data_IF_741422451476
#
_entry.id   IF_741422451476
#
_cell.length_a   1.000
_cell.length_b   1.000
_cell.length_c   1.000
_cell.angle_alpha   90.00
_cell.angle_beta   90.00
_cell.angle_gamma   90.00
#
_symmetry.space_group_name_H-M   'P 1'
#
loop_
_entity.id
_entity.type
_entity.pdbx_description
1 polymer ?
#
# COMPACT_ATOMS: atom_id res chain seq x y z
N UNK A 1 -17.49 -12.95 -5.19
CA UNK A 1 -17.13 -12.46 -4.36
C UNK A 1 -15.75 -11.96 -3.69
N UNK A 2 -15.65 -10.98 -3.08
CA UNK A 2 -14.20 -10.50 -2.61
C UNK A 2 -13.80 -11.38 -1.52
N UNK A 3 -12.82 -11.47 -1.38
CA UNK A 3 -11.92 -12.16 -0.16
C UNK A 3 -11.20 -11.76 0.14
N UNK A 4 -10.84 -11.63 1.38
CA UNK A 4 -9.78 -10.63 2.31
C UNK A 4 -9.12 -11.93 3.31
N UNK A 5 -8.38 -11.85 3.74
CA UNK A 5 -7.36 -12.88 4.58
C UNK A 5 -6.66 -12.19 5.59
N UNK A 6 -6.15 -12.83 6.57
CA UNK A 6 -5.64 -11.83 7.70
C UNK A 6 -3.89 -12.76 7.11
N UNK A 7 -2.98 -12.15 7.63
CA UNK A 7 -1.81 -12.36 7.18
C UNK A 7 -0.53 -12.24 8.18
N UNK A 8 0.68 -13.42 8.12
CA UNK A 8 1.77 -12.55 8.91
C UNK A 8 2.75 -11.43 8.07
N UNK A 9 2.26 -9.59 8.42
CA UNK A 9 2.92 -8.91 8.21
C UNK A 9 4.45 -9.50 8.58
N UNK A 10 5.30 -8.29 7.10
CA UNK A 10 6.70 -8.00 7.62
C UNK A 10 6.47 -6.91 8.21
N UNK A 11 7.01 -6.46 9.24
CA UNK A 11 7.14 -5.41 10.17
C UNK A 11 8.43 -5.07 10.54
N UNK A 12 8.90 -3.47 10.95
CA UNK A 12 9.51 -3.16 11.85
C UNK A 12 9.05 -3.39 13.22
N UNK A 13 10.70 -4.03 13.86
CA UNK A 13 10.13 -4.52 15.50
C UNK A 13 10.54 -3.18 15.92
N UNK A 14 10.18 -3.42 17.28
CA UNK A 14 11.19 -1.81 18.13
C UNK A 14 12.65 -2.27 18.31
N UNK A 15 13.52 -1.26 18.16
CA UNK A 15 13.02 0.17 18.04
C UNK A 15 12.67 0.81 17.43
N UNK A 16 12.71 -0.24 15.71
CA UNK A 16 12.45 0.90 14.39
C UNK A 16 11.31 1.14 14.22
N UNK A 17 10.29 1.13 15.18
CA UNK A 17 9.08 1.76 14.68
C UNK A 17 8.92 3.42 15.41
N UNK A 18 9.36 3.92 14.22
CA UNK A 18 9.64 5.71 14.26
C UNK A 18 9.43 6.34 13.00
N UNK A 19 9.06 7.86 13.02
CA UNK A 19 8.69 8.18 11.72
C UNK A 19 9.88 8.28 10.58
N UNK A 20 10.86 8.12 11.16
CA UNK A 20 11.84 8.12 10.39
C UNK A 20 12.17 7.05 9.17
N UNK A 21 11.58 5.73 9.74
CA UNK A 21 12.37 4.70 8.81
C UNK A 21 10.86 4.57 7.38
N UNK A 22 9.86 5.64 7.80
CA UNK A 22 8.84 5.50 6.72
C UNK A 22 9.34 6.52 5.82
N UNK A 23 8.39 6.57 4.63
CA UNK A 23 8.39 7.48 3.31
C UNK A 23 6.60 7.43 2.89
N UNK A 24 7.34 8.67 1.65
CA UNK A 24 5.87 8.75 1.13
C UNK A 24 6.01 7.46 0.50
N UNK A 25 4.73 7.10 -0.67
CA UNK A 25 4.80 5.92 -1.71
C UNK A 25 6.14 6.08 -2.50
N UNK A 26 6.94 5.25 -3.26
CA UNK A 26 7.80 5.19 -4.56
C UNK A 26 7.83 6.39 -5.58
N UNK A 27 6.43 6.73 -6.03
CA UNK A 27 6.04 7.20 -7.12
C UNK A 27 6.01 8.71 -7.11
N UNK A 28 6.15 9.00 -5.80
CA UNK A 28 6.27 10.88 -5.51
C UNK A 28 7.06 11.30 -4.84
N UNK A 29 8.33 10.31 -4.21
CA UNK A 29 9.65 10.52 -4.19
C UNK A 29 10.59 10.94 -5.52
N UNK A 30 10.88 12.37 -5.03
CA UNK A 30 11.84 12.35 -6.16
C UNK A 30 13.81 12.08 -5.73
N UNK A 31 14.47 12.21 -6.84
CA UNK A 31 15.94 11.75 -6.52
C UNK A 31 16.41 12.52 -4.76
N UNK A 32 16.12 14.15 -4.88
CA UNK A 32 16.38 14.62 -3.90
C UNK A 32 16.15 13.44 -2.24
N UNK A 33 14.53 14.09 -2.33
CA UNK A 33 13.93 13.35 -1.11
C UNK A 33 14.55 12.34 -0.96
N UNK A 34 14.69 11.30 -2.09
CA UNK A 34 15.36 10.08 -1.69
C UNK A 34 16.38 9.87 -0.79
N UNK A 35 17.62 11.06 -1.11
CA UNK A 35 19.20 10.73 -1.04
C UNK A 35 18.89 11.37 0.67
N UNK A 36 17.84 12.55 0.96
CA UNK A 36 17.43 12.82 2.41
C UNK A 36 17.07 11.82 2.87
N UNK A 37 15.99 11.11 2.59
CA UNK A 37 15.54 9.90 3.54
C UNK A 37 16.75 8.91 3.96
N UNK A 38 17.37 8.48 2.65
CA UNK A 38 18.26 7.58 2.93
C UNK A 38 19.48 8.12 3.61
N UNK A 39 19.57 8.98 3.83
CA UNK A 39 20.97 9.52 4.75
C UNK A 39 20.14 10.41 5.99
N UNK A 40 18.97 10.63 6.27
CA UNK A 40 18.46 10.56 7.56
C UNK A 40 18.05 9.63 8.79
N UNK A 41 17.40 8.15 7.75
CA UNK A 41 17.76 7.00 8.63
C UNK A 41 18.37 6.11 7.56
N UNK A 42 19.44 5.20 8.10
CA UNK A 42 19.77 3.54 7.45
C UNK A 42 18.66 2.71 7.17
N UNK A 43 17.75 2.86 8.10
CA UNK A 43 16.57 1.63 8.26
C UNK A 43 15.35 2.24 7.30
N UNK A 44 15.14 3.31 6.67
CA UNK A 44 14.39 3.93 6.14
C UNK A 44 14.01 2.98 4.45
N UNK A 45 12.55 2.80 4.98
CA UNK A 45 12.10 1.83 3.42
C UNK A 45 12.07 1.90 2.42
N UNK A 46 12.73 3.24 1.91
CA UNK A 46 13.23 3.97 0.79
C UNK A 46 14.27 2.69 0.23
N UNK A 47 15.25 2.59 1.25
CA UNK A 47 16.43 1.58 0.98
C UNK A 47 15.37 -0.10 0.39
N UNK A 48 14.86 0.05 0.38
CA UNK A 48 14.32 -1.28 -0.12
C UNK A 48 13.39 -0.94 -1.60
N UNK A 49 11.84 -0.03 -1.06
CA UNK A 49 11.04 0.16 -2.31
C UNK A 49 11.62 1.20 -3.27
N UNK A 50 12.78 1.61 -3.05
CA UNK A 50 13.35 2.74 -4.08
C UNK A 50 15.19 3.13 -3.62
N UNK A 51 15.61 1.88 -4.13
CA UNK A 51 17.03 1.60 -3.02
C UNK A 51 17.93 2.88 -4.09
N UNK A 52 18.97 2.69 -3.48
CA UNK A 52 19.88 3.90 -3.81
C UNK A 52 20.40 3.75 -5.65
N UNK A 53 21.01 2.30 -6.46
CA UNK A 53 20.43 1.40 -7.33
C UNK A 53 19.60 2.26 -8.21
N UNK A 54 18.20 2.79 -7.86
CA UNK A 54 16.80 2.39 -8.50
C UNK A 54 16.94 3.63 -9.94
N UNK A 55 17.08 2.70 -11.01
CA UNK A 55 17.06 3.20 -12.64
C UNK A 55 18.28 2.22 -12.98
N UNK A 56 19.42 1.74 -12.33
CA UNK A 56 20.33 0.68 -12.72
C UNK A 56 19.55 -0.69 -13.63
N UNK A 57 20.35 -1.44 -14.04
CA UNK A 57 19.46 -3.23 -13.87
C UNK A 57 19.71 -4.13 -12.93
N UNK A 58 20.61 -3.66 -11.91
CA UNK A 58 20.33 -4.80 -10.78
C UNK A 58 19.87 -4.07 -9.77
N UNK A 59 19.87 -3.38 -9.35
CA UNK A 59 18.89 -2.37 -8.05
C UNK A 59 17.89 -2.96 -7.05
N UNK A 60 17.22 -4.67 -7.92
CA UNK A 60 16.64 -5.21 -7.37
C UNK A 60 17.24 -6.11 -6.26
N UNK A 61 18.21 -6.27 -6.63
CA UNK A 61 19.44 -7.17 -5.90
C UNK A 61 19.54 -6.65 -4.91
N UNK A 62 20.24 -5.35 -4.69
CA UNK A 62 20.33 -4.62 -3.55
C UNK A 62 19.17 -4.26 -2.79
N UNK A 63 18.28 -4.20 -3.02
CA UNK A 63 16.87 -3.98 -2.34
C UNK A 63 16.35 -5.47 -1.71
N UNK A 64 16.93 -6.62 -2.49
CA UNK A 64 16.47 -7.98 -1.91
C UNK A 64 17.68 -7.84 -0.66
N UNK A 65 18.72 -7.98 -0.77
CA UNK A 65 20.11 -7.93 -0.08
C UNK A 65 19.83 -7.60 1.32
N UNK A 66 19.44 -5.95 1.42
CA UNK A 66 18.61 -4.80 2.16
C UNK A 66 17.76 -5.53 2.88
N UNK A 67 16.65 -6.13 2.47
CA UNK A 67 15.70 -6.75 2.86
C UNK A 67 16.02 -8.22 3.98
N UNK A 68 16.81 -8.92 3.15
CA UNK A 68 17.72 -10.07 4.23
C UNK A 68 18.24 -9.65 4.99
N UNK A 69 19.22 -8.79 4.71
CA UNK A 69 20.20 -8.61 6.03
C UNK A 69 19.42 -7.33 7.44
N UNK A 70 18.41 -6.79 6.70
CA UNK A 70 17.29 -6.27 7.94
C UNK A 70 16.25 -7.36 8.48
N UNK A 71 16.24 -8.42 7.69
CA UNK A 71 16.28 -9.33 8.83
C UNK A 71 16.67 -10.37 9.36
N UNK A 72 17.93 -10.37 8.97
CA UNK A 72 18.62 -11.21 10.39
C UNK A 72 19.12 -10.28 11.08
N UNK A 73 19.13 -8.80 11.02
CA UNK A 73 19.26 -8.20 11.98
C UNK A 73 17.90 -7.63 13.32
N UNK A 74 17.28 -8.52 12.84
CA UNK A 74 15.83 -8.09 13.58
C UNK A 74 15.37 -6.29 13.46
N UNK A 75 15.88 -5.96 12.28
CA UNK A 75 15.44 -4.65 12.28
C UNK A 75 13.64 -5.15 11.32
N UNK A 76 12.93 -5.65 10.55
CA UNK A 76 12.29 -6.30 10.14
C UNK A 76 11.98 -7.35 10.97
N UNK A 77 10.72 -8.36 11.50
CA UNK A 77 9.99 -9.37 11.74
C UNK A 77 8.99 -9.42 11.00
N UNK A 78 8.82 -11.05 11.09
CA UNK A 78 7.11 -11.46 10.56
C UNK A 78 6.84 -11.59 11.70
N UNK A 79 5.35 -11.04 12.07
CA UNK A 79 3.93 -11.58 12.90
C UNK A 79 4.14 -12.63 13.23
N UNK A 80 4.28 -12.96 14.65
CA UNK A 80 4.17 -14.52 15.55
C UNK A 80 2.70 -15.21 14.82
N UNK A 81 1.76 -13.86 14.44
CA UNK A 81 0.33 -14.86 14.07
C UNK A 81 -0.35 -14.00 12.92
N UNK A 82 -1.20 -14.84 12.16
CA UNK A 82 -1.64 -13.82 11.12
C UNK A 82 -2.48 -12.79 11.63
N UNK A 83 -3.19 -11.73 11.00
CA UNK A 83 -3.47 -10.68 11.71
C UNK A 83 -4.00 -9.94 9.85
N UNK A 84 -5.31 -9.28 10.49
CA UNK A 84 -5.41 -7.73 10.09
C UNK A 84 -4.86 -6.73 10.51
N UNK A 85 -4.98 -5.28 9.95
CA UNK A 85 -4.32 -4.53 10.29
C UNK A 85 -4.60 -2.91 10.19
N UNK A 86 -4.95 -2.85 11.69
CA UNK A 86 -5.80 -1.51 11.79
C UNK A 86 -4.94 0.00 11.10
N UNK A 87 -5.57 0.42 11.09
CA UNK A 87 -4.55 1.84 10.28
C UNK A 87 -5.39 2.81 10.37
N UNK A 88 -4.98 4.38 11.40
CA UNK A 88 -6.09 5.58 11.52
C UNK A 88 -4.86 6.24 10.86
N UNK A 89 -5.49 7.41 10.43
CA UNK A 89 -4.40 8.53 9.90
C UNK A 89 -5.39 9.84 10.65
N UNK A 90 -4.29 10.77 11.04
CA UNK A 90 -4.85 12.18 11.58
C UNK A 90 -4.31 12.82 10.73
N UNK A 91 -4.96 14.19 9.83
CA UNK A 91 -4.47 15.03 9.04
C UNK A 91 -5.22 16.06 9.21
N UNK A 92 -4.67 17.67 8.47
CA UNK A 92 -5.14 18.52 8.51
C UNK A 92 -5.44 18.79 7.06
N UNK A 93 -6.98 18.96 6.10
CA UNK A 93 -7.22 19.86 5.21
C UNK A 93 -8.18 20.62 5.47
N UNK A 94 -7.90 22.26 4.49
CA UNK A 94 -8.52 22.94 4.46
C UNK A 94 -8.45 23.64 5.68
N UNK A 95 -7.09 23.16 7.44
CA UNK A 95 -7.46 23.51 8.14
C UNK A 95 -8.51 22.97 8.94
N UNK A 96 -8.85 22.03 9.09
CA UNK A 96 -10.21 21.13 9.68
C UNK A 96 -9.00 19.58 9.87
N UNK A 97 -8.92 19.33 11.19
CA UNK A 97 -8.56 17.77 11.27
C UNK A 97 -9.78 16.86 10.49
N UNK A 98 -8.97 15.72 10.08
CA UNK A 98 -9.61 14.67 9.35
C UNK A 98 -9.06 13.37 10.15
N UNK A 99 -9.99 12.51 9.88
CA UNK A 99 -9.81 11.19 11.05
C UNK A 99 -9.87 10.32 9.38
N UNK A 100 -9.00 9.32 8.84
CA UNK A 100 -9.39 8.25 8.08
C UNK A 100 -9.04 7.00 9.00
N UNK A 101 -10.08 6.29 8.98
CA UNK A 101 -9.55 4.54 9.70
C UNK A 101 -10.19 3.60 8.21
N UNK A 102 -8.95 2.74 8.36
CA UNK A 102 -9.18 1.71 7.42
C UNK A 102 -8.49 -0.02 7.88
N UNK A 103 -8.46 -0.56 7.50
CA UNK A 103 -7.82 -1.79 7.82
C UNK A 103 -6.60 -2.15 6.45
N UNK A 104 -5.57 -3.27 7.05
CA UNK A 104 -4.59 -3.87 6.20
C UNK A 104 -5.11 -5.10 6.05
N UNK A 105 -5.18 -5.96 4.31
CA UNK A 105 -5.14 -7.10 4.49
C UNK A 105 -5.05 -7.75 2.86
N UNK A 106 -4.80 -9.63 3.05
CA UNK A 106 -4.67 -9.91 1.68
C UNK A 106 -5.98 -10.15 0.76
N UNK A 107 -6.04 -9.28 -0.01
CA UNK A 107 -7.31 -9.42 -1.29
C UNK A 107 -6.99 -10.04 -2.23
N UNK A 108 -7.55 -10.92 -2.34
CA UNK A 108 -7.48 -12.32 -3.20
C UNK A 108 -7.91 -11.49 -5.07
N UNK A 109 -6.91 -11.45 -5.72
CA UNK A 109 -7.13 -10.62 -6.95
C UNK A 109 -7.64 -11.68 -8.16
N UNK A 110 -8.47 -10.89 -8.60
CA UNK A 110 -9.67 -10.89 -9.23
C UNK A 110 -10.00 -10.18 -10.84
N UNK A 111 -10.36 -10.47 -11.99
CA UNK A 111 -10.18 -9.87 -12.99
C UNK A 111 -11.23 -8.99 -12.80
N UNK A 112 -11.18 -7.95 -13.65
CA UNK A 112 -11.33 -6.18 -13.11
C UNK A 112 -13.50 -6.67 -13.99
N UNK A 113 -13.99 -6.04 -12.65
CA UNK A 113 -15.93 -6.07 -12.81
C UNK A 113 -16.27 -7.80 -11.44
N UNK A 114 -15.31 -8.16 -11.40
CA UNK A 114 -15.67 -9.41 -10.27
C UNK A 114 -15.60 -9.38 -8.72
N UNK A 115 -16.29 -7.84 -8.64
CA UNK A 115 -16.03 -7.67 -6.95
C UNK A 115 -14.88 -6.41 -6.90
N UNK A 116 -13.91 -6.34 -7.73
CA UNK A 116 -12.27 -5.21 -7.77
C UNK A 116 -12.87 -4.16 -9.01
N UNK A 117 -12.82 -3.09 -8.66
CA UNK A 117 -13.04 -1.94 -9.69
C UNK A 117 -12.00 -0.98 -9.89
N UNK A 118 -11.94 -0.52 -11.19
CA UNK A 118 -11.13 0.33 -11.37
C UNK A 118 -11.65 1.90 -11.81
N UNK A 119 -11.46 2.29 -11.95
CA UNK A 119 -11.73 4.19 -12.05
C UNK A 119 -10.80 4.80 -13.50
N UNK A 120 -9.46 4.48 -13.63
CA UNK A 120 -7.92 4.87 -14.86
C UNK A 120 -7.55 3.49 -15.46
N UNK A 121 -7.17 3.88 -16.51
CA UNK A 121 -6.26 3.06 -17.10
C UNK A 121 -4.60 3.28 -16.82
N UNK A 122 -3.85 2.15 -16.86
CA UNK A 122 -2.56 1.99 -16.25
C UNK A 122 -1.84 2.25 -17.23
N UNK A 123 -0.16 2.75 -17.41
CA UNK A 123 0.70 2.75 -17.80
C UNK A 123 1.76 1.68 -18.15
N UNK A 124 2.32 1.38 -18.51
CA UNK A 124 3.26 -0.06 -18.84
C UNK A 124 4.32 0.18 -18.19
N UNK A 125 5.45 1.33 -18.53
CA UNK A 125 6.61 1.63 -17.69
C UNK A 125 6.34 1.05 -16.71
N UNK A 126 5.66 2.17 -15.46
CA UNK A 126 5.58 1.85 -14.00
C UNK A 126 5.20 -0.06 -13.48
N UNK A 127 5.06 -0.42 -14.47
CA UNK A 127 4.96 -2.25 -14.02
C UNK A 127 5.46 -2.86 -14.52
N UNK A 128 6.87 -2.61 -15.33
CA UNK A 128 7.73 -3.98 -15.42
C UNK A 128 8.71 -3.30 -14.14
N UNK A 129 8.95 -1.91 -13.91
CA UNK A 129 9.64 -2.19 -12.82
C UNK A 129 9.21 -2.76 -11.40
N UNK A 130 8.28 -2.60 -11.38
CA UNK A 130 7.41 -3.32 -10.13
C UNK A 130 7.19 -4.41 -10.02
N UNK A 131 7.05 -5.26 -10.87
CA UNK A 131 7.26 -6.72 -11.17
C UNK A 131 8.18 -7.24 -10.87
N UNK A 132 9.66 -6.53 -11.10
CA UNK A 132 10.89 -7.05 -10.81
C UNK A 132 11.45 -6.87 -9.63
N UNK A 133 11.03 -5.63 -9.11
CA UNK A 133 10.72 -5.20 -7.45
C UNK A 133 10.21 -6.78 -6.71
N UNK A 134 9.34 -6.71 -6.71
CA UNK A 134 8.49 -7.94 -6.32
C UNK A 134 8.66 -8.85 -6.39
N UNK A 135 9.60 -9.43 -7.87
CA UNK A 135 10.24 -10.73 -8.05
C UNK A 135 11.48 -11.41 -7.28
N UNK A 136 11.90 -9.88 -6.79
CA UNK A 136 13.38 -10.27 -6.40
C UNK A 136 13.15 -10.04 -4.21
N UNK A 137 12.17 -9.42 -4.60
CA UNK A 137 11.26 -9.35 -2.80
C UNK A 137 10.68 -10.36 -2.49
N UNK A 138 9.62 -11.15 -2.81
CA UNK A 138 8.61 -11.90 -3.07
C UNK A 138 7.74 -11.21 -2.20
N UNK A 139 7.56 -10.00 -1.86
CA UNK A 139 6.76 -9.13 -1.10
C UNK A 139 5.64 -7.91 -1.89
N UNK A 140 4.98 -7.39 -1.16
CA UNK A 140 4.34 -6.22 -1.37
C UNK A 140 4.88 -4.96 -0.56
N UNK A 141 5.78 -4.50 -0.96
CA UNK A 141 5.74 -3.04 -0.27
C UNK A 141 4.98 -1.98 -0.31
N UNK A 142 3.95 -1.47 -0.96
CA UNK A 142 3.22 -0.86 -0.83
C UNK A 142 1.76 -1.06 -0.70
N UNK A 143 0.36 -0.99 0.05
CA UNK A 143 -0.14 -1.34 -0.44
C UNK A 143 -1.50 -0.97 -1.24
N UNK A 144 -2.70 -1.65 -2.07
CA UNK A 144 -3.12 -1.37 -2.80
C UNK A 144 -4.54 -0.21 -2.55
N UNK A 145 -4.71 1.20 -2.41
CA UNK A 145 -5.93 1.91 -1.77
C UNK A 145 -7.13 0.99 -2.48
N UNK A 146 -7.94 0.44 -1.42
CA UNK A 146 -8.99 0.37 -2.09
C UNK A 146 -10.45 1.12 -1.21
N UNK A 147 -11.48 1.31 -1.47
CA UNK A 147 -12.24 2.17 -0.59
C UNK A 147 -13.72 0.71 -0.69
N UNK A 148 -14.54 0.38 0.10
CA UNK A 148 -15.66 -0.31 0.46
C UNK A 148 -17.26 0.62 0.86
N UNK A 149 -18.25 -0.08 0.53
CA UNK A 149 -19.28 0.74 1.54
C UNK A 149 -19.35 -0.07 2.45
N UNK A 150 -19.72 1.01 3.31
CA UNK A 150 -20.21 0.53 4.46
C UNK A 150 -21.73 0.86 5.23
N UNK A 151 -22.09 1.81 4.66
CA UNK A 151 -23.30 1.94 5.64
C UNK A 151 -24.07 2.11 6.77
N UNK A 152 -23.65 0.51 7.40
CA UNK A 152 -24.40 -0.06 8.50
C UNK A 152 -22.91 0.18 9.71
N UNK A 153 -22.02 0.55 9.46
CA UNK A 153 -20.75 0.42 10.16
C UNK A 153 -20.19 -1.02 10.03
N UNK A 154 -20.73 -1.81 9.59
CA UNK A 154 -20.28 -3.22 10.39
C UNK A 154 -18.86 -3.42 10.23
N UNK A 155 -18.51 -2.93 9.57
CA UNK A 155 -16.40 -3.46 9.20
C UNK A 155 -15.56 -2.42 10.34
N UNK A 156 -16.39 -0.90 9.87
CA UNK A 156 -16.01 0.34 11.18
C UNK A 156 -15.94 0.43 12.85
N UNK A 157 -16.83 -0.63 12.95
CA UNK A 157 -17.43 -0.94 14.43
C UNK A 157 -16.28 -2.34 14.86
N UNK A 158 -14.98 -2.25 14.27
CA UNK A 158 -14.34 -3.21 14.38
C UNK A 158 -12.84 -2.84 14.24
N UNK A 159 -12.65 -1.44 14.02
CA UNK A 159 -11.74 -0.84 13.79
C UNK A 159 -11.05 0.73 14.95
N UNK A 160 -11.48 -0.02 15.92
CA UNK A 160 -11.19 1.58 17.13
C UNK A 160 -9.21 0.76 17.45
N UNK A 161 -8.64 1.44 17.63
CA UNK A 161 -7.28 1.37 18.15
C UNK A 161 -7.49 0.78 19.69
N UNK A 162 -6.42 -0.30 20.10
CA UNK A 162 -6.31 -0.61 21.46
C UNK A 162 -5.92 0.32 22.05
N UNK A 163 -5.57 0.29 23.12
CA UNK A 163 -4.88 1.33 24.10
C UNK A 163 -3.38 1.58 24.16
N UNK A 164 -2.62 0.12 23.92
CA UNK A 164 -1.02 0.07 23.12
C UNK A 164 -1.20 -0.32 21.53
N UNK A 165 -0.62 0.58 21.03
CA UNK A 165 -0.45 0.07 19.18
C UNK A 165 0.97 0.41 19.02
N UNK A 166 1.43 -0.95 17.79
CA UNK A 166 2.15 -1.11 17.29
C UNK A 166 2.84 -0.07 16.85
N UNK A 167 2.41 0.86 16.44
CA UNK A 167 2.79 2.14 15.60
C UNK A 167 2.25 3.63 16.21
N UNK A 168 2.65 4.80 16.01
CA UNK A 168 2.29 6.03 16.76
C UNK A 168 2.83 6.81 16.76
N UNK A 169 3.35 7.74 15.55
CA UNK A 169 4.25 8.52 15.10
C UNK A 169 3.83 9.76 14.77
N UNK A 170 4.33 10.91 14.45
CA UNK A 170 3.85 12.00 13.59
C UNK A 170 5.11 11.98 12.73
N UNK A 171 4.81 12.05 11.29
CA UNK A 171 5.34 12.27 9.86
C UNK A 171 6.22 13.33 9.64
N UNK A 172 6.80 14.08 8.69
CA UNK A 172 7.38 15.22 8.54
C UNK A 172 6.14 16.27 8.10
N UNK A 173 5.03 15.72 7.25
CA UNK A 173 3.27 16.29 6.58
C UNK A 173 3.15 16.57 7.96
N UNK A 174 3.19 16.46 9.21
CA UNK A 174 2.50 16.33 10.56
C UNK A 174 1.36 15.61 10.34
N UNK A 175 0.90 14.20 9.27
CA UNK A 175 0.38 13.41 9.70
C UNK A 175 0.65 12.22 10.61
N UNK A 176 -0.53 12.64 11.41
CA UNK A 176 -0.31 11.49 12.95
C UNK A 176 -0.74 9.74 12.46
N UNK A 177 0.21 8.75 12.66
CA UNK A 177 -0.03 7.51 11.99
C UNK A 177 0.09 6.52 13.47
N UNK A 178 -1.18 6.14 13.35
CA UNK A 178 -1.63 5.03 14.43
C UNK A 178 -1.96 3.44 13.48
N UNK A 179 -0.92 2.60 13.88
CA UNK A 179 -1.15 1.18 13.19
C UNK A 179 -1.33 -0.08 14.27
N UNK A 180 -2.28 -0.77 14.55
CA UNK A 180 -2.42 -1.73 14.99
C UNK A 180 -2.30 -3.27 14.75
N UNK A 181 -1.87 -4.35 15.05
CA UNK A 181 -2.10 -5.76 14.59
C UNK A 181 -3.76 -5.91 14.96
N UNK A 182 -4.89 -6.57 14.71
CA UNK A 182 -5.91 -7.49 14.73
C UNK A 182 -5.66 -8.63 14.80
N UNK A 183 -5.93 -9.13 15.94
CA UNK A 183 -5.41 -10.96 16.16
C UNK A 183 -6.67 -11.34 16.83
N UNK A 184 -7.84 -11.14 17.22
CA UNK A 184 -8.56 -11.42 17.43
C UNK A 184 -9.90 -12.27 16.89
N UNK A 185 -9.30 -13.34 17.02
CA UNK A 185 -10.15 -14.10 15.44
C UNK A 185 -11.48 -13.84 15.60
N UNK A 186 -12.25 -13.54 17.03
CA UNK A 186 -13.98 -13.35 15.92
C UNK A 186 -14.07 -12.07 15.16
N UNK A 187 -13.18 -11.38 15.48
CA UNK A 187 -12.51 -9.61 14.80
C UNK A 187 -12.43 -10.46 13.56
N UNK A 188 -11.37 -10.98 13.09
CA UNK A 188 -10.97 -11.55 12.02
C UNK A 188 -11.63 -12.41 11.05
N UNK A 189 -12.80 -12.67 11.70
CA UNK A 189 -14.05 -13.85 11.41
C UNK A 189 -14.44 -12.75 10.89
N UNK A 190 -15.03 -11.87 11.29
CA UNK A 190 -16.74 -10.78 11.17
C UNK A 190 -15.88 -9.94 10.09
N UNK A 191 -14.34 -9.36 10.11
CA UNK A 191 -14.41 -8.58 8.97
C UNK A 191 -14.53 -9.47 7.81
N UNK A 192 -13.49 -10.51 7.85
CA UNK A 192 -13.48 -10.75 6.46
C UNK A 192 -14.91 -11.84 5.89
N UNK A 193 -16.00 -11.72 6.65
CA UNK A 193 -17.51 -12.20 5.88
C UNK A 193 -18.32 -10.84 5.98
N UNK A 194 -17.48 -9.88 6.36
CA UNK A 194 -18.52 -8.70 6.29
C UNK A 194 -18.18 -8.22 4.90
N UNK A 195 -16.53 -8.79 4.54
CA UNK A 195 -16.40 -8.06 3.10
C UNK A 195 -17.00 -8.95 2.04
N UNK A 196 -16.92 -10.21 2.39
CA UNK A 196 -17.31 -11.19 1.62
C UNK A 196 -18.17 -10.80 0.11
N UNK A 197 -19.38 -10.18 0.37
CA UNK A 197 -20.57 -9.80 -0.09
C UNK A 197 -20.61 -8.49 -0.78
N UNK A 198 -19.33 -7.51 -0.16
CA UNK A 198 -18.99 -6.45 -0.87
C UNK A 198 -18.05 -6.38 -2.23
N UNK A 199 -18.20 -5.35 -2.82
CA UNK A 199 -16.83 -4.58 -3.85
C UNK A 199 -16.34 -3.90 -3.37
N UNK A 200 -15.15 -3.91 -3.98
CA UNK A 200 -13.84 -2.76 -3.65
C UNK A 200 -13.52 -2.28 -5.07
N UNK A 201 -13.45 -0.39 -4.85
CA UNK A 201 -13.05 0.21 -6.12
C UNK A 201 -11.64 0.83 -5.15
N UNK A 202 -10.97 0.06 -6.35
CA UNK A 202 -9.26 0.92 -6.47
C UNK A 202 -9.11 2.59 -5.79
N UNK A 203 -8.95 2.99 -5.16
CA UNK A 203 -8.69 4.74 -5.20
C UNK A 203 -7.79 4.33 -5.51
N UNK A 204 -7.05 4.19 -5.28
CA UNK A 204 -5.11 4.73 -5.90
C UNK A 204 -4.52 3.23 -5.85
N UNK A 205 -3.50 3.09 -6.71
CA UNK A 205 -2.39 1.81 -6.90
C UNK A 205 -3.01 0.57 -7.82
N UNK A 206 -3.73 0.87 -9.00
CA UNK A 206 -4.01 0.30 -10.72
C UNK A 206 -2.62 -0.30 -11.14
N UNK A 207 -1.48 0.33 -10.91
CA UNK A 207 -0.44 -0.39 -11.82
C UNK A 207 0.23 -1.30 -10.43
N UNK A 208 -0.07 -0.95 -9.33
CA UNK A 208 0.77 -2.39 -8.10
C UNK A 208 -0.38 -3.07 -8.24
N UNK A 209 -1.89 -3.06 -8.83
CA UNK A 209 -3.17 -4.53 -8.44
C UNK A 209 -2.28 -5.02 -10.01
N UNK A 210 -1.99 -4.09 -11.16
CA UNK A 210 -2.12 -5.00 -12.15
C UNK A 210 -0.39 -5.82 -12.24
N UNK A 211 0.11 -5.02 -12.08
CA UNK A 211 1.59 -6.19 -11.30
C UNK A 211 1.90 -7.08 -10.64
N UNK A 212 0.73 -6.98 -9.40
CA UNK A 212 0.46 -8.06 -8.39
C UNK A 212 -0.42 -9.86 -9.87
N UNK A 213 -1.26 -8.93 -10.27
CA UNK A 213 -2.08 -9.95 -11.42
C UNK A 213 -1.02 -10.22 -12.47
N UNK A 214 -0.06 -9.95 -13.37
CA UNK A 214 1.05 -10.27 -13.60
C UNK A 214 1.85 -11.07 -13.13
N UNK A 215 2.15 -10.93 -11.71
CA UNK A 215 3.35 -11.59 -10.71
C UNK A 215 2.12 -13.06 -10.42
N UNK A 216 1.31 -12.64 -10.13
CA UNK A 216 0.41 -13.97 -10.12
C UNK A 216 0.29 -14.95 -11.14
N UNK A 217 0.05 -14.87 -12.66
CA UNK A 217 -0.46 -15.47 -13.97
C UNK A 217 1.42 -15.98 -14.13
N UNK A 218 2.54 -15.40 -14.16
CA UNK A 218 3.99 -15.94 -14.26
C UNK A 218 3.97 -16.73 -12.91
N UNK A 219 3.32 -16.94 -12.25
CA UNK A 219 3.98 -17.88 -10.87
C UNK A 219 2.80 -18.94 -11.43
N UNK A 220 1.82 -18.92 -11.30
CA UNK A 220 0.81 -19.69 -12.07
C UNK A 220 0.73 -20.61 -12.72
N UNK A 221 1.82 -19.78 -14.15
CA UNK A 221 2.57 -20.98 -15.36
C UNK A 221 4.20 -21.37 -15.09
N UNK A 222 4.60 -20.99 -14.17
CA UNK A 222 5.81 -21.63 -13.64
C UNK A 222 5.30 -22.76 -12.35
N UNK A 223 4.17 -23.04 -11.89
CA UNK A 223 3.83 -23.90 -11.21
C UNK A 223 3.13 -24.91 -11.24
N UNK A 224 2.60 -24.88 -12.69
CA UNK A 224 1.52 -26.11 -13.66
C UNK A 224 0.06 -25.55 -12.81
N UNK A 225 -0.09 -24.16 -12.64
CA UNK A 225 -1.94 -23.77 -12.10
C UNK A 225 -2.06 -24.71 -11.22
N UNK A 226 -1.14 -24.31 -10.21
CA UNK A 226 -2.36 -25.15 -8.89
C UNK A 226 -3.90 -24.81 -8.55
N UNK A 227 -4.64 -25.73 -8.09
CA UNK A 227 -6.01 -25.80 -8.05
C UNK A 227 -5.90 -24.91 -6.66
N UNK A 228 -5.16 -25.31 -5.21
CA UNK A 228 -5.29 -24.50 -4.10
C UNK A 228 -4.76 -23.01 -4.29
N UNK A 229 -5.08 -22.22 -3.37
CA UNK A 229 -5.25 -20.83 -3.54
C UNK A 229 -3.81 -20.70 -3.24
N UNK A 230 -2.84 -19.79 -3.87
CA UNK A 230 -1.38 -19.46 -3.37
C UNK A 230 -0.91 -18.65 -2.77
N UNK A 231 0.23 -18.05 -2.17
CA UNK A 231 -0.01 -16.78 -1.34
C UNK A 231 -0.11 -15.76 -2.35
N UNK A 232 0.45 -15.86 -3.87
CA UNK A 232 0.39 -15.05 -4.52
C UNK A 232 -1.03 -14.51 -5.63
N UNK A 233 -1.77 -15.49 -5.34
CA UNK A 233 -2.97 -14.93 -6.10
C UNK A 233 -4.06 -13.82 -5.16
N UNK A 234 -2.99 -13.34 -4.20
CA UNK A 234 -3.20 -12.18 -3.19
C UNK A 234 -2.58 -10.92 -3.80
N UNK A 235 -3.31 -9.81 -2.89
CA UNK A 235 -2.30 -8.24 -3.18
C UNK A 235 -2.56 -7.34 -1.75
N UNK A 236 -1.99 -6.93 -1.30
CA UNK A 236 -1.97 -6.24 -0.12
C UNK A 236 -2.78 -4.87 -0.35
N UNK A 237 -3.82 -5.19 0.11
CA UNK A 237 -5.08 -3.86 0.50
C UNK A 237 -4.51 -2.76 1.94
N UNK A 238 -4.71 -1.49 1.96
CA UNK A 238 -5.55 -0.98 2.79
C UNK A 238 -6.87 -0.76 2.45
N UNK A 239 -7.92 -0.90 2.73
CA UNK A 239 -9.39 -0.87 2.90
C UNK A 239 -9.83 0.14 3.79
N UNK A 240 -10.72 1.20 3.16
CA UNK A 240 -11.42 2.22 4.19
C UNK A 240 -13.24 2.60 3.62
N UNK A 241 -14.03 2.45 4.47
CA UNK A 241 -15.32 2.73 4.18
C UNK A 241 -15.20 4.13 3.11
N UNK A 242 -16.09 3.73 2.23
CA UNK A 242 -16.01 5.19 1.40
C UNK A 242 -17.14 6.08 1.90
N UNK A 243 -18.10 6.11 3.44
CA UNK A 243 -18.39 6.91 3.91
C UNK A 243 -17.64 7.71 5.11
N UNK A 244 -16.15 7.07 5.53
CA UNK A 244 -15.21 7.62 6.14
C UNK A 244 -14.63 8.65 5.99
N UNK A 245 -15.35 9.83 6.90
CA UNK A 245 -15.15 11.29 6.77
C UNK A 245 -13.62 12.03 6.26
N UNK A 246 -12.76 11.04 6.52
CA UNK A 246 -11.71 11.09 6.50
C UNK A 246 -11.34 10.91 4.93
N UNK A 247 -11.74 9.71 3.95
CA UNK A 247 -11.80 9.90 2.78
C UNK A 247 -11.91 11.06 2.18
N UNK A 248 -10.94 12.10 1.55
CA UNK A 248 -10.84 12.93 0.65
C UNK A 248 -10.16 12.79 -0.63
N UNK A 249 -11.19 12.52 -1.17
CA UNK A 249 -10.42 12.50 -2.85
C UNK A 249 -10.76 13.84 -3.39
N UNK A 250 -9.60 14.66 -3.98
CA UNK A 250 -9.47 16.22 -4.39
C UNK A 250 -9.45 16.03 -5.58
N UNK A 251 -10.22 17.01 -6.73
CA UNK A 251 -9.95 17.44 -8.01
C UNK A 251 -8.42 17.29 -8.23
N UNK A 252 -8.53 16.51 -9.41
CA UNK A 252 -6.85 16.82 -10.32
C UNK A 252 -7.02 18.30 -11.13
N UNK A 253 -6.39 19.36 -10.98
CA UNK A 253 -6.47 20.69 -11.81
C UNK A 253 -5.39 20.48 -12.50
N UNK A 254 -5.73 20.30 -13.93
CA UNK A 254 -4.68 20.42 -14.97
C UNK A 254 -4.60 21.74 -15.13
N UNK A 255 -3.32 22.32 -15.04
CA UNK A 255 -2.98 23.84 -15.72
C UNK A 255 -2.25 23.80 -17.27
N UNK A 256 -3.11 24.15 -18.24
CA UNK A 256 -2.47 24.24 -19.55
C UNK A 256 -1.67 25.67 -19.23
N UNK A 257 -0.10 25.78 -19.59
CA UNK A 257 0.43 26.70 -19.46
C UNK A 257 0.37 27.25 -20.95
N UNK A 258 0.24 28.19 -21.07
CA UNK A 258 -0.28 29.15 -22.43
C UNK A 258 0.90 28.87 -23.62
N UNK A 259 0.92 28.37 -24.25
CA UNK A 259 1.83 28.50 -25.84
C UNK A 259 1.69 29.36 -25.94
N UNK A 260 2.83 30.62 -25.47
CA UNK A 260 2.96 31.69 -26.61
C UNK A 260 2.65 32.08 -28.08
N UNK A 261 1.77 32.78 -28.11
CA UNK A 261 0.83 32.70 -29.39
C UNK A 261 2.35 33.24 -30.51
N UNK A 262 2.31 32.17 -31.10
CA UNK A 262 2.34 32.28 -32.71
C UNK A 262 1.56 32.93 -33.48
N UNK A 263 0.90 33.60 -33.66
CA UNK A 263 -0.15 34.72 -33.73
C UNK A 263 0.86 35.27 -35.48
N UNK A 264 -0.11 35.23 -36.99
CA UNK A 264 0.31 35.18 -37.91
C UNK A 264 0.47 36.77 -38.35
N UNK A 265 0.97 37.26 -39.28
CA UNK A 265 0.70 38.50 -40.21
C UNK A 265 0.93 40.19 -39.96
N UNK A 266 1.72 40.77 -40.50
CA UNK A 266 1.61 41.70 -41.74
C UNK A 266 3.45 42.44 -41.81
N UNK A 267 3.06 42.90 -42.97
CA UNK A 267 3.95 43.41 -43.92
C UNK A 267 5.54 43.00 -43.87
#
# INVERSE_FOLDING_TARGET
MVQTVPFRGLRYTAPYTRATVFSPPYDVIDPEQRRRYLEGDAHNIVAIDLAPGAGDANWYAEAADTMARWLEEGVLAHDESPAFYGYRQHFSLGGREQVRTGYIGRVRLQEWGQGIHRHELTRVGPRADRLRLMQALHANTSPVFGMYRDPQGDIARHLEPPATTAVDVVDEDGVRHIFWPIVDPQTIAALSAAMADRDIVIADGHHRYETAMAYRAGRRAAEDDPVEPQPYDYVLMYLTAAEDPGLCILPTHRVIAATGGGGPDDA
#
